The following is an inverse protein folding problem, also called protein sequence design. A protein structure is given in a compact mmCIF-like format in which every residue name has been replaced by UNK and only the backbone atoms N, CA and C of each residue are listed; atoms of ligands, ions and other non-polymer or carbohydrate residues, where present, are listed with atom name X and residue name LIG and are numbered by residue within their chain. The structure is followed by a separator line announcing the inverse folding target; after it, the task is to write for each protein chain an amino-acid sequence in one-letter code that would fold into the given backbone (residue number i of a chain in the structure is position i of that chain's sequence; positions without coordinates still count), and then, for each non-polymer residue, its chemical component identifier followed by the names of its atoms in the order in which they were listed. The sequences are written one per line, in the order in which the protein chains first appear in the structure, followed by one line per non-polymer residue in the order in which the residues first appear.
data_IF_162677756104
#
_entry.id   IF_162677756104
#
_cell.length_a   1.000
_cell.length_b   1.000
_cell.length_c   1.000
_cell.angle_alpha   90.00
_cell.angle_beta   90.00
_cell.angle_gamma   90.00
#
_symmetry.space_group_name_H-M   'P 1'
#
loop_
_entity.id
_entity.type
_entity.pdbx_description
1 polymer ?
#
# COMPACT_ATOMS: atom_id res chain seq x y z
N UNK A 1 -14.72 -1.67 -4.65
CA UNK A 1 -14.30 -0.95 -3.57
C UNK A 1 -13.23 -0.46 -3.61
N UNK A 2 -12.86 0.44 -3.83
CA UNK A 2 -11.07 0.86 -3.92
C UNK A 2 -10.46 1.73 -2.47
N UNK A 3 -11.56 2.19 -1.58
CA UNK A 3 -11.06 2.73 -0.65
C UNK A 3 -10.64 1.36 0.43
N UNK A 4 -11.60 0.84 0.33
CA UNK A 4 -11.11 -0.26 1.71
C UNK A 4 -10.03 -1.09 1.25
N UNK A 5 -9.96 -1.20 0.12
CA UNK A 5 -8.16 -2.04 -0.69
C UNK A 5 -7.11 -0.93 0.29
N UNK A 6 -7.55 0.42 -0.15
CA UNK A 6 -6.27 1.48 0.69
C UNK A 6 -6.13 1.22 1.82
N UNK A 7 -7.63 0.72 2.77
CA UNK A 7 -6.78 0.75 3.99
C UNK A 7 -6.43 -0.67 4.93
N UNK A 8 -6.93 -1.65 3.70
CA UNK A 8 -6.03 -2.69 4.07
C UNK A 8 -4.69 -2.93 3.97
N UNK A 9 -3.88 -1.17 3.26
CA UNK A 9 -2.90 -1.39 3.08
C UNK A 9 -1.91 -0.89 4.74
N UNK A 10 -2.54 -1.13 5.91
CA UNK A 10 -2.09 -0.85 6.69
C UNK A 10 -1.53 -2.27 7.34
N UNK A 11 -1.27 -3.40 6.88
CA UNK A 11 -0.47 -4.10 6.46
C UNK A 11 1.48 -3.53 6.41
N UNK A 12 1.25 -2.56 5.80
CA UNK A 12 2.33 -1.96 6.00
C UNK A 12 3.52 -1.68 7.39
N UNK A 13 2.75 -1.10 8.10
CA UNK A 13 2.77 -1.53 9.49
C UNK A 13 3.88 -3.17 10.19
N UNK A 14 2.84 -3.63 9.64
CA UNK A 14 3.64 -5.29 10.03
C UNK A 14 4.84 -5.45 8.99
N UNK A 15 4.85 -5.20 7.84
CA UNK A 15 5.86 -5.10 7.32
C UNK A 15 7.26 -4.36 7.90
N UNK A 16 6.94 -3.11 8.29
CA UNK A 16 8.16 -2.16 9.14
C UNK A 16 8.46 -2.95 10.32
N UNK A 17 8.14 -3.30 11.25
CA UNK A 17 8.14 -4.18 12.49
C UNK A 17 8.65 -5.22 12.01
N UNK A 18 8.43 -6.36 10.90
CA UNK A 18 9.55 -7.38 10.23
C UNK A 18 10.65 -7.13 10.16
N UNK A 19 10.43 -5.75 9.58
CA UNK A 19 11.86 -5.46 8.99
C UNK A 19 12.79 -5.18 10.19
N UNK A 20 12.67 -5.37 11.21
CA UNK A 20 13.86 -5.06 11.83
C UNK A 20 14.87 -6.67 12.27
N UNK A 21 15.21 -7.45 11.04
CA UNK A 21 15.79 -8.27 11.09
C UNK A 21 17.17 -7.86 11.17
N UNK A 22 17.86 -9.17 12.51
CA UNK A 22 19.34 -8.87 12.50
C UNK A 22 20.11 -9.65 11.27
N UNK A 23 21.29 -8.80 11.09
CA UNK A 23 22.17 -9.43 9.50
C UNK A 23 23.23 -9.79 10.21
N UNK A 24 23.18 -11.72 9.84
CA UNK A 24 24.49 -12.22 10.61
C UNK A 24 26.01 -11.93 9.46
N UNK A 25 26.77 -11.43 9.71
CA UNK A 25 27.70 -10.82 9.16
C UNK A 25 28.11 -10.65 8.00
N UNK A 26 26.95 -9.96 7.40
CA UNK A 26 26.60 -9.40 6.11
C UNK A 26 25.57 -10.23 5.35
N UNK A 27 25.27 -11.14 5.70
CA UNK A 27 24.01 -12.14 5.02
C UNK A 27 22.37 -11.53 5.60
N UNK A 28 21.91 -11.37 4.74
CA UNK A 28 20.39 -10.82 5.32
C UNK A 28 19.16 -12.30 5.48
N UNK A 29 20.14 -13.07 5.57
CA UNK A 29 18.98 -14.40 5.80
C UNK A 29 17.62 -14.53 5.00
N UNK A 30 16.86 -15.37 5.74
CA UNK A 30 15.54 -15.90 4.29
C UNK A 30 14.78 -14.79 5.57
N UNK A 31 14.70 -14.27 6.79
CA UNK A 31 13.90 -13.67 7.35
C UNK A 31 14.07 -12.13 6.85
N UNK A 32 15.26 -11.66 6.63
CA UNK A 32 15.22 -9.94 5.86
C UNK A 32 14.59 -9.55 4.88
N UNK A 33 14.92 -11.31 3.41
CA UNK A 33 14.22 -11.10 1.99
C UNK A 33 12.50 -11.71 2.42
N UNK A 34 12.04 -12.08 3.16
CA UNK A 34 11.04 -11.75 3.64
C UNK A 34 9.71 -10.68 3.55
N UNK A 35 11.13 -9.90 4.60
CA UNK A 35 10.49 -8.94 5.18
C UNK A 35 10.70 -7.44 4.44
N UNK A 36 11.49 -7.85 3.27
CA UNK A 36 11.40 -7.06 2.18
C UNK A 36 10.69 -7.10 1.32
N UNK A 37 10.29 -8.35 0.73
CA UNK A 37 9.28 -8.72 -0.39
C UNK A 37 7.67 -7.90 0.66
N UNK A 38 7.50 -8.55 1.81
CA UNK A 38 6.65 -8.11 2.61
C UNK A 38 6.67 -6.55 2.83
N UNK A 39 7.09 -5.82 2.59
CA UNK A 39 7.73 -4.22 2.76
C UNK A 39 6.71 -3.50 1.19
N UNK A 40 7.61 -4.12 0.20
CA UNK A 40 7.32 -3.66 -1.42
C UNK A 40 5.76 -4.26 -1.46
N UNK A 41 5.82 -4.80 -0.91
CA UNK A 41 3.90 -5.76 -1.42
C UNK A 41 3.09 -4.85 -0.82
N UNK A 42 3.37 -4.05 0.48
CA UNK A 42 2.61 -3.48 1.45
C UNK A 42 2.43 -2.14 0.82
N UNK A 43 3.58 -2.11 0.33
CA UNK A 43 3.77 -0.27 -0.13
C UNK A 43 3.16 -0.05 -1.27
N UNK A 44 2.60 -1.44 -2.06
CA UNK A 44 2.30 -1.30 -3.68
C UNK A 44 0.48 -1.65 -3.18
N UNK A 45 0.51 -1.91 -2.25
CA UNK A 45 -0.82 -2.20 -1.74
C UNK A 45 -1.59 -0.76 -1.43
N UNK A 46 -0.86 0.05 -0.44
CA UNK A 46 -0.94 1.47 0.34
C UNK A 46 -0.92 2.64 -1.35
N UNK A 47 -0.16 2.67 -1.73
CA UNK A 47 -0.32 3.48 -2.72
C UNK A 47 -1.13 3.22 -3.71
N UNK A 48 -1.28 2.08 -4.63
CA UNK A 48 -2.38 1.93 -5.51
C UNK A 48 -3.10 2.07 -4.98
N UNK A 49 -3.96 1.40 -3.30
CA UNK A 49 -5.11 1.54 -2.93
C UNK A 49 -5.36 2.71 -3.28
N UNK A 50 -4.81 4.30 -2.68
CA UNK A 50 -4.92 5.50 -2.48
C UNK A 50 -5.06 5.94 -3.86
N UNK A 51 -3.50 5.73 -5.20
CA UNK A 51 -3.89 6.42 -5.91
C UNK A 51 -5.15 5.81 -6.74
N UNK A 52 -5.90 5.04 -7.11
CA UNK A 52 -6.85 4.39 -8.00
C UNK A 52 -8.23 5.01 -7.44
N UNK A 53 -8.41 5.14 -5.61
CA UNK A 53 -9.11 5.93 -4.63
C UNK A 53 -9.60 7.32 -5.00
N UNK A 54 -8.18 7.88 -5.19
CA UNK A 54 -8.05 9.44 -5.80
C UNK A 54 -8.60 9.31 -6.94
N UNK A 55 -8.36 9.03 -8.50
CA UNK A 55 -9.13 8.66 -9.49
C UNK A 55 -10.62 8.56 -9.50
N UNK A 56 -11.17 7.55 -8.74
CA UNK A 56 -12.51 6.94 -8.65
C UNK A 56 -13.55 8.26 -7.96
N UNK A 57 -12.78 9.22 -7.18
CA UNK A 57 -13.10 10.14 -6.07
C UNK A 57 -13.24 11.39 -7.11
N UNK A 58 -12.29 11.43 -7.98
CA UNK A 58 -12.29 12.57 -9.19
C UNK A 58 -13.62 12.58 -10.10
N UNK A 59 -13.25 11.09 -10.47
CA UNK A 59 -14.85 10.66 -11.79
C UNK A 59 -16.11 11.53 -11.00
N UNK A 60 -15.95 10.65 -9.80
CA UNK A 60 -17.75 11.03 -9.31
C UNK A 60 -18.06 12.56 -9.09
N UNK A 61 -16.92 13.36 -9.04
CA UNK A 61 -17.38 14.96 -8.40
C UNK A 61 -17.14 15.65 -9.98
N UNK A 62 -16.19 15.05 -10.88
CA UNK A 62 -16.55 15.73 -12.19
C UNK A 62 -17.82 15.11 -12.54
N UNK A 63 -18.11 14.03 -12.25
CA UNK A 63 -19.48 13.69 -12.72
C UNK A 63 -20.53 14.81 -11.86
N UNK A 64 -20.75 14.68 -10.67
CA UNK A 64 -21.13 15.73 -10.46
C UNK A 64 -21.42 17.51 -10.72
N UNK A 65 -20.39 17.95 -11.51
CA UNK A 65 -20.26 19.24 -12.10
C UNK A 65 -20.66 19.18 -13.71
N UNK A 66 -21.48 17.97 -14.04
CA UNK A 66 -21.85 17.89 -15.57
C UNK A 66 -23.07 18.07 -15.30
N UNK A 67 -24.09 17.69 -14.34
CA UNK A 67 -25.38 17.18 -14.05
C UNK A 67 -26.25 18.34 -13.94
N UNK A 68 -25.70 19.93 -13.61
CA UNK A 68 -26.49 21.11 -13.55
C UNK A 68 -26.59 21.78 -14.89
N UNK A 69 -27.60 21.02 -15.86
CA UNK A 69 -28.01 21.33 -17.03
C UNK A 69 -29.73 20.86 -17.29
#
# INVERSE_FOLDING_TARGET
MSGANAISGITIVGALILSNTTFNSGDPGTAAWLAFIALVMATINVVGGFMVTNKMLEMIAGKRRGGGK
#
